data_IF_682929132562
#
_entry.id   IF_682929132562
#
_cell.length_a   1.000
_cell.length_b   1.000
_cell.length_c   1.000
_cell.angle_alpha   90.00
_cell.angle_beta   90.00
_cell.angle_gamma   90.00
#
_symmetry.space_group_name_H-M   'P 1'
#
loop_
_entity.id
_entity.type
_entity.pdbx_description
1 polymer ?
#
# COMPACT_ATOMS: atom_id res chain seq x y z
N UNK A 1 9.18 -5.42 -22.55
CA UNK A 1 9.82 -5.00 -21.13
C UNK A 1 11.45 -4.78 -21.16
N UNK A 2 12.06 -3.84 -20.76
CA UNK A 2 13.06 -3.22 -20.78
C UNK A 2 14.15 -4.02 -20.06
N UNK A 3 15.39 -4.83 -19.69
CA UNK A 3 16.02 -4.79 -19.10
C UNK A 3 15.70 -3.95 -17.73
N UNK A 4 16.16 -4.89 -16.56
CA UNK A 4 16.49 -3.91 -15.01
C UNK A 4 17.34 -5.07 -13.90
N UNK A 5 17.79 -3.89 -13.24
CA UNK A 5 18.06 -4.72 -12.30
C UNK A 5 17.39 -5.47 -10.82
N UNK A 6 17.12 -6.47 -10.48
CA UNK A 6 16.12 -6.92 -9.33
C UNK A 6 17.05 -7.18 -7.83
N UNK A 7 16.31 -6.40 -6.94
CA UNK A 7 16.68 -6.06 -5.33
C UNK A 7 15.92 -6.74 -4.45
N UNK A 8 16.29 -7.32 -4.09
CA UNK A 8 14.86 -8.21 -2.69
C UNK A 8 15.69 -7.44 -0.91
N UNK A 9 15.21 -6.52 -1.01
CA UNK A 9 15.54 -5.41 0.74
C UNK A 9 15.32 -6.29 1.83
N UNK A 10 15.78 -5.97 2.49
CA UNK A 10 15.28 -6.97 3.92
C UNK A 10 15.13 -6.28 4.92
N UNK A 11 14.59 -4.93 4.90
CA UNK A 11 14.37 -3.96 5.78
C UNK A 11 14.31 -2.61 5.21
N UNK A 12 13.45 -1.94 5.44
CA UNK A 12 13.20 -0.47 5.16
C UNK A 12 14.37 0.73 4.46
N UNK A 13 15.73 0.38 5.64
CA UNK A 13 17.31 0.63 5.47
C UNK A 13 17.30 0.67 4.34
N UNK A 14 17.21 -0.90 4.32
CA UNK A 14 18.40 -1.05 2.61
C UNK A 14 17.41 -1.04 1.84
N UNK A 15 15.76 -0.70 1.63
CA UNK A 15 15.00 -0.31 0.62
C UNK A 15 15.23 0.94 0.01
N UNK A 16 15.57 1.61 1.43
CA UNK A 16 15.29 3.14 1.24
C UNK A 16 17.01 3.15 0.14
N UNK A 17 18.08 2.85 0.89
CA UNK A 17 19.33 3.11 0.20
C UNK A 17 19.48 2.64 -1.53
N UNK A 18 18.64 1.75 -1.44
CA UNK A 18 18.25 1.08 -3.07
C UNK A 18 17.73 2.29 -4.41
N UNK A 19 17.11 2.66 -3.37
CA UNK A 19 15.85 4.06 -4.04
C UNK A 19 16.83 5.03 -4.82
N UNK A 20 16.00 5.23 -6.14
CA UNK A 20 16.81 6.17 -6.57
C UNK A 20 15.66 6.97 -7.89
N UNK A 21 16.11 8.23 -8.58
CA UNK A 21 15.06 8.39 -9.55
C UNK A 21 14.83 7.27 -10.59
N UNK A 22 15.00 7.04 -10.64
CA UNK A 22 14.79 5.55 -11.86
C UNK A 22 15.04 4.24 -11.06
N UNK A 23 14.41 3.83 -9.87
CA UNK A 23 13.98 2.67 -9.41
C UNK A 23 12.38 2.90 -8.53
N UNK A 24 11.92 1.50 -9.35
CA UNK A 24 10.29 1.63 -8.82
C UNK A 24 10.45 0.64 -7.45
N UNK A 25 9.85 -0.01 -6.72
CA UNK A 25 9.34 -0.35 -5.44
C UNK A 25 8.04 -1.73 -5.83
N UNK A 26 8.75 -2.41 -5.70
CA UNK A 26 7.50 -3.45 -5.65
C UNK A 26 6.97 -4.48 -4.52
N UNK A 27 6.19 -4.17 -4.40
CA UNK A 27 5.01 -4.94 -3.20
C UNK A 27 4.09 -5.83 -4.10
N UNK A 28 2.45 -6.18 -4.81
CA UNK A 28 1.86 -6.44 -5.24
C UNK A 28 2.18 -6.88 -6.70
N UNK A 29 2.97 -5.54 -7.26
CA UNK A 29 3.55 -5.93 -8.76
C UNK A 29 1.92 -5.49 -9.60
N UNK A 30 0.76 -5.38 -9.01
CA UNK A 30 -0.16 -5.19 -10.33
C UNK A 30 -0.73 -4.44 -11.02
N UNK A 31 0.54 -3.04 -10.64
CA UNK A 31 0.17 -2.00 -11.82
C UNK A 31 1.34 -1.87 -12.63
N UNK A 32 2.69 -2.34 -11.46
CA UNK A 32 3.93 -2.03 -11.67
C UNK A 32 4.39 -2.69 -12.96
N UNK A 33 4.37 -4.06 -12.87
CA UNK A 33 4.51 -5.34 -13.81
C UNK A 33 3.84 -4.90 -14.82
N UNK A 34 2.54 -4.80 -15.51
CA UNK A 34 2.03 -4.96 -16.56
C UNK A 34 2.31 -3.39 -17.28
N UNK A 35 2.43 -2.43 -16.35
CA UNK A 35 2.96 -1.00 -17.08
C UNK A 35 4.37 -1.01 -17.38
N UNK A 36 4.92 -1.99 -17.07
CA UNK A 36 6.49 -2.05 -17.44
C UNK A 36 6.35 -3.00 -18.55
N UNK A 37 5.43 -3.89 -19.15
CA UNK A 37 4.84 -5.05 -20.11
C UNK A 37 4.87 -4.34 -21.21
N UNK A 38 3.99 -3.10 -20.79
CA UNK A 38 2.99 -2.44 -22.06
C UNK A 38 4.04 -1.37 -22.51
N UNK A 39 5.08 -1.20 -21.97
CA UNK A 39 5.81 0.16 -21.87
C UNK A 39 5.84 0.75 -21.52
N UNK A 40 4.82 0.85 -20.49
CA UNK A 40 4.53 2.65 -20.36
C UNK A 40 5.21 3.48 -19.45
N UNK A 41 5.94 2.11 -18.54
CA UNK A 41 6.90 2.35 -17.64
C UNK A 41 8.31 1.73 -17.82
N UNK A 42 9.41 2.39 -17.45
CA UNK A 42 10.72 1.63 -17.42
C UNK A 42 11.41 2.40 -16.02
N UNK A 43 11.97 1.45 -15.38
CA UNK A 43 13.17 1.71 -14.62
C UNK A 43 14.27 0.50 -14.55
N UNK A 44 15.48 1.03 -13.86
CA UNK A 44 16.52 0.81 -14.07
C UNK A 44 16.76 -0.09 -12.88
N UNK A 45 16.39 -0.17 -11.84
CA UNK A 45 16.36 -0.81 -10.56
C UNK A 45 14.83 -1.23 -10.02
N UNK A 46 14.53 -2.20 -9.78
CA UNK A 46 12.88 -2.74 -8.81
C UNK A 46 13.78 -3.50 -7.65
N UNK A 47 12.85 -2.86 -7.18
CA UNK A 47 13.36 -2.95 -5.13
C UNK A 47 12.42 -3.87 -4.59
N UNK A 48 12.32 -5.19 -4.40
CA UNK A 48 11.27 -6.04 -3.83
C UNK A 48 11.36 -5.90 -2.44
N UNK A 49 9.90 -5.63 -1.50
CA UNK A 49 9.97 -5.26 -0.41
C UNK A 49 8.85 -6.05 0.18
N UNK A 50 8.38 -6.96 -0.55
CA UNK A 50 7.31 -8.21 0.12
C UNK A 50 7.98 -8.95 0.96
N UNK A 51 9.08 -9.36 1.49
CA UNK A 51 10.09 -9.73 2.27
C UNK A 51 10.20 -8.78 3.38
N UNK A 52 9.79 -7.98 3.78
CA UNK A 52 9.81 -6.57 4.54
C UNK A 52 8.70 -7.20 5.71
N UNK A 53 9.04 -8.14 7.13
CA UNK A 53 7.90 -8.11 7.52
C UNK A 53 7.39 -7.36 8.28
N UNK A 54 7.88 -6.05 8.78
CA UNK A 54 7.42 -5.03 9.12
C UNK A 54 6.19 -4.38 8.51
N UNK A 55 6.78 -4.60 6.85
CA UNK A 55 5.23 -4.00 6.19
C UNK A 55 4.39 -4.86 6.24
N UNK A 56 4.14 -6.09 6.67
CA UNK A 56 2.83 -6.71 6.51
C UNK A 56 2.08 -6.87 7.68
N UNK A 57 0.86 -7.08 7.91
CA UNK A 57 0.30 -7.59 8.53
C UNK A 57 -1.20 -6.42 8.81
N UNK A 58 -1.92 -6.96 10.21
CA UNK A 58 -2.99 -5.87 10.33
C UNK A 58 -3.13 -6.04 12.17
N UNK A 59 -3.01 -5.03 12.96
CA UNK A 59 -2.63 -5.20 14.18
C UNK A 59 -3.98 -3.92 14.86
N UNK A 60 -4.94 -4.39 15.82
CA UNK A 60 -6.18 -3.86 16.48
C UNK A 60 -5.31 -3.21 17.77
N UNK A 61 -4.99 -2.29 18.19
CA UNK A 61 -4.59 -1.81 19.68
C UNK A 61 -5.75 -0.47 19.82
N UNK A 62 -6.83 -0.94 20.84
CA UNK A 62 -7.25 -0.14 21.10
C UNK A 62 -8.79 0.53 20.53
N UNK A 63 -8.62 1.75 20.18
CA UNK A 63 -9.57 2.74 19.02
C UNK A 63 -8.70 2.77 17.38
N UNK A 64 -7.24 1.99 17.27
CA UNK A 64 -6.93 2.37 16.03
C UNK A 64 -6.22 1.05 15.73
N UNK A 65 -6.34 0.86 14.26
CA UNK A 65 -6.34 0.17 13.35
C UNK A 65 -4.76 0.21 12.22
N UNK A 66 -3.81 -0.38 12.62
CA UNK A 66 -2.40 -0.28 11.81
C UNK A 66 -2.48 -1.48 10.89
N UNK A 67 -2.51 -0.97 9.51
CA UNK A 67 -2.21 -2.03 8.47
C UNK A 67 -0.59 -2.22 7.70
N UNK A 68 0.16 -3.20 7.56
CA UNK A 68 1.45 -2.38 6.48
C UNK A 68 1.16 -2.53 5.09
N UNK A 69 1.87 -1.70 4.98
CA UNK A 69 1.82 -1.47 3.60
C UNK A 69 2.10 -2.33 2.43
N UNK A 70 2.51 -3.45 2.56
CA UNK A 70 2.77 -4.76 1.83
C UNK A 70 1.20 -6.13 2.15
N UNK A 71 0.62 -5.55 3.42
CA UNK A 71 -0.70 -6.37 3.11
C UNK A 71 -1.73 -6.59 2.36
N UNK A 72 -1.98 -7.64 1.59
CA UNK A 72 -2.92 -8.10 0.45
C UNK A 72 -4.05 -7.92 0.62
N UNK A 73 -5.14 -7.32 -0.30
CA UNK A 73 -6.46 -6.97 -0.86
C UNK A 73 -6.73 -8.17 0.21
N UNK A 74 -6.75 -9.65 -0.34
CA UNK A 74 -7.49 -10.69 0.18
C UNK A 74 -7.00 -10.74 1.90
N UNK A 75 -6.50 -10.27 2.38
CA UNK A 75 -6.10 -10.24 3.85
C UNK A 75 -6.97 -8.97 4.25
N UNK A 76 -6.67 -8.17 3.85
CA UNK A 76 -7.94 -6.93 4.94
C UNK A 76 -9.40 -7.39 4.28
N UNK A 77 -9.46 -7.96 3.64
CA UNK A 77 -11.19 -8.64 3.17
C UNK A 77 -11.03 -9.64 4.10
N UNK A 78 -10.59 -10.39 4.15
CA UNK A 78 -10.72 -11.57 5.35
C UNK A 78 -10.20 -11.38 6.95
N UNK A 79 -10.10 -10.57 7.07
CA UNK A 79 -9.11 -10.20 8.40
C UNK A 79 -10.47 -9.96 9.03
N UNK A 80 -10.62 -10.96 10.50
CA UNK A 80 -12.09 -10.96 11.59
C UNK A 80 -11.97 -9.42 12.25
N UNK A 81 -10.69 -9.15 12.40
CA UNK A 81 -10.24 -7.99 13.18
C UNK A 81 -10.67 -6.66 12.30
N UNK A 82 -10.70 -6.76 11.19
CA UNK A 82 -11.52 -5.90 10.46
C UNK A 82 -12.58 -5.76 9.94
N UNK A 83 -13.53 -6.68 9.54
CA UNK A 83 -14.60 -6.99 9.72
C UNK A 83 -15.27 -6.86 11.32
N UNK A 84 -14.60 -6.65 12.51
CA UNK A 84 -15.24 -6.52 13.55
C UNK A 84 -15.06 -5.32 13.57
N UNK A 85 -14.45 -4.10 13.79
CA UNK A 85 -13.82 -3.36 13.90
C UNK A 85 -14.33 -1.76 13.04
N UNK A 86 -13.82 -2.31 11.37
CA UNK A 86 -14.23 -1.51 10.07
C UNK A 86 -14.86 -2.32 8.84
N UNK A 87 -15.84 -2.73 9.01
CA UNK A 87 -16.45 -3.72 8.37
C UNK A 87 -16.39 -3.15 7.01
N UNK A 88 -16.59 -1.96 6.60
CA UNK A 88 -17.10 -1.13 5.54
C UNK A 88 -15.15 -1.28 4.68
N UNK A 89 -14.33 -1.13 5.56
CA UNK A 89 -12.76 -1.20 5.06
C UNK A 89 -12.81 -2.73 4.10
N UNK A 90 -13.47 -3.98 4.56
CA UNK A 90 -13.25 -5.15 4.30
C UNK A 90 -13.94 -5.40 3.24
N UNK A 91 -15.35 -4.95 3.32
CA UNK A 91 -16.38 -5.04 2.08
C UNK A 91 -15.44 -4.30 1.44
N UNK A 92 -14.83 -2.97 1.19
CA UNK A 92 -14.06 -2.25 0.07
C UNK A 92 -13.08 -2.84 -0.40
N UNK A 93 -12.41 -3.84 0.27
CA UNK A 93 -11.31 -4.76 -0.25
C UNK A 93 -11.39 -6.09 -0.85
N UNK A 94 -12.76 -6.35 -0.47
CA UNK A 94 -13.00 -7.73 -1.40
C UNK A 94 -13.82 -7.35 -2.88
N UNK A 95 -14.29 -6.08 -2.91
CA UNK A 95 -14.85 -5.59 -4.29
C UNK A 95 -13.76 -5.31 -5.29
N UNK A 96 -12.11 -4.78 -4.70
CA UNK A 96 -11.32 -4.45 -5.53
C UNK A 96 -10.76 -5.67 -6.77
N UNK A 97 -10.96 -5.20 -7.72
CA UNK A 97 -10.54 -6.20 -8.62
C UNK A 97 -11.19 -8.08 -9.26
N UNK A 98 -10.69 -8.41 -9.60
CA UNK A 98 -11.29 -10.55 -9.00
C UNK A 98 -10.14 -10.70 -8.04
N UNK A 99 -10.22 -12.18 -7.76
CA UNK A 99 -9.38 -13.08 -6.75
C UNK A 99 -7.84 -12.87 -6.85
N UNK A 100 -7.72 -13.08 -8.25
CA UNK A 100 -5.73 -13.18 -8.25
C UNK A 100 -5.25 -11.81 -8.16
N UNK A 101 -5.81 -10.58 -8.34
CA UNK A 101 -5.70 -8.96 -8.04
C UNK A 101 -5.34 -8.84 -7.04
N UNK A 102 -6.63 -9.49 -5.70
CA UNK A 102 -6.56 -8.97 -4.71
C UNK A 102 -5.48 -10.11 -3.76
N UNK A 103 -5.35 -11.65 -4.78
CA UNK A 103 -4.15 -12.05 -3.44
C UNK A 103 -2.70 -12.24 -3.89
N UNK A 104 -2.51 -10.67 -4.86
CA UNK A 104 -1.40 -10.17 -5.39
C UNK A 104 -0.71 -8.65 -4.94
N UNK A 105 -2.25 -7.79 -5.16
CA UNK A 105 -2.30 -6.24 -4.57
C UNK A 105 -2.14 -6.20 -3.70
N UNK A 106 -1.59 -4.54 -2.47
CA UNK A 106 -1.39 -4.33 -1.85
C UNK A 106 -1.52 -3.03 -1.35
N UNK A 107 -2.63 -2.46 -0.01
CA UNK A 107 -3.05 -1.82 0.48
C UNK A 107 -1.86 -0.49 0.03
N UNK A 108 -0.54 -0.66 0.57
CA UNK A 108 -0.05 0.62 0.35
C UNK A 108 0.53 0.66 -1.20
N UNK A 109 0.45 -0.55 -1.65
CA UNK A 109 0.58 -0.49 -3.37
C UNK A 109 -0.28 0.27 -4.12
N UNK A 110 -1.70 0.06 -4.11
CA UNK A 110 -2.79 1.23 -4.27
C UNK A 110 -2.38 2.65 -3.95
N UNK A 111 -2.07 2.71 -2.14
CA UNK A 111 -2.19 4.08 -1.54
C UNK A 111 -0.81 4.64 -2.47
N UNK A 112 0.18 4.12 -2.49
CA UNK A 112 1.22 4.50 -3.43
C UNK A 112 1.27 5.35 -5.01
N UNK A 113 0.53 3.69 -5.75
CA UNK A 113 0.28 4.40 -6.98
C UNK A 113 -1.06 5.66 -7.40
N UNK A 114 -1.54 6.05 -6.44
CA UNK A 114 -2.72 7.41 -6.04
C UNK A 114 -3.32 7.49 -7.35
N UNK A 115 -3.49 6.06 -8.08
CA UNK A 115 -5.17 6.37 -9.19
C UNK A 115 -5.86 6.41 -8.94
N UNK A 116 -6.97 7.61 -9.19
CA UNK A 116 -8.08 8.74 -8.81
C UNK A 116 -9.20 7.77 -9.14
N UNK A 117 -9.22 6.34 -9.61
CA UNK A 117 -10.21 5.38 -9.35
C UNK A 117 -9.48 4.01 -8.66
N UNK A 118 -8.68 4.65 -7.57
CA UNK A 118 -8.59 3.34 -6.58
C UNK A 118 -9.34 3.67 -5.44
N UNK A 119 -9.92 2.23 -4.78
CA UNK A 119 -10.92 2.53 -3.56
C UNK A 119 -10.09 3.05 -2.52
N UNK A 120 -9.33 2.75 -2.43
CA UNK A 120 -8.49 2.54 -0.84
C UNK A 120 -8.64 4.06 -0.36
N UNK A 121 -7.99 5.31 -1.66
CA UNK A 121 -8.06 6.40 -1.26
C UNK A 121 -8.92 7.34 -1.20
N UNK A 122 -10.28 7.42 -1.08
CA UNK A 122 -11.60 7.55 -0.80
C UNK A 122 -12.06 6.78 0.89
N UNK A 123 -11.26 6.03 1.09
CA UNK A 123 -11.76 5.28 2.47
C UNK A 123 -10.60 5.23 3.59
N UNK A 124 -9.46 5.98 3.05
CA UNK A 124 -8.53 6.51 3.73
C UNK A 124 -8.87 8.15 4.12
N UNK A 125 -9.67 8.56 3.09
CA UNK A 125 -10.19 10.23 3.60
C UNK A 125 -11.29 10.04 4.41
N UNK A 126 -12.43 8.97 4.21
CA UNK A 126 -13.41 9.04 5.34
C UNK A 126 -12.75 8.25 6.64
N UNK A 127 -12.17 7.50 6.46
CA UNK A 127 -11.50 7.04 7.81
C UNK A 127 -10.27 8.27 8.94
N UNK A 128 -10.52 8.84 8.17
CA UNK A 128 -8.96 10.25 8.72
C UNK A 128 -7.77 9.25 8.59
N UNK A 129 -7.27 8.71 7.74
CA UNK A 129 -6.08 7.66 8.12
C UNK A 129 -4.79 8.25 7.99
N UNK A 130 -4.02 8.11 8.90
CA UNK A 130 -2.56 8.89 9.25
C UNK A 130 -1.68 7.72 8.11
N UNK A 131 -0.73 8.22 7.11
CA UNK A 131 -0.45 7.20 6.29
C UNK A 131 1.52 7.27 6.73
N UNK A 132 1.95 6.61 7.41
CA UNK A 132 3.28 6.55 7.85
C UNK A 132 4.56 6.20 6.77
N UNK A 133 5.06 7.35 6.31
CA UNK A 133 6.26 6.83 5.42
C UNK A 133 7.63 6.79 6.17
N UNK A 134 8.60 6.40 5.28
CA UNK A 134 9.84 6.22 6.42
C UNK A 134 10.22 7.86 6.47
N UNK A 135 9.96 8.84 5.65
CA UNK A 135 10.40 10.18 5.83
C UNK A 135 9.40 11.16 7.09
N UNK A 136 8.51 11.03 7.00
CA UNK A 136 7.08 11.61 7.65
C UNK A 136 5.61 10.83 7.57
N UNK A 137 4.83 11.64 8.36
CA UNK A 137 3.39 11.29 8.43
C UNK A 137 2.65 12.29 7.87
N UNK A 138 1.71 11.81 6.83
CA UNK A 138 0.51 12.36 5.61
C UNK A 138 -0.38 11.89 6.24
N UNK A 139 -1.39 13.29 6.39
CA UNK A 139 -2.81 12.94 6.64
C UNK A 139 -3.21 12.59 5.08
N UNK A 140 -4.15 11.48 4.49
CA UNK A 140 -5.05 11.12 3.50
C UNK A 140 -5.36 12.58 2.73
N UNK A 141 -6.18 13.40 3.17
CA UNK A 141 -6.74 15.18 2.77
C UNK A 141 -5.67 15.49 2.07
N UNK A 142 -3.89 15.57 2.26
CA UNK A 142 -3.11 15.71 2.04
C UNK A 142 -2.02 14.96 0.56
N UNK A 143 -3.01 14.15 0.50
CA UNK A 143 -2.02 13.51 -0.92
C UNK A 143 -2.15 13.76 -1.88
N UNK A 144 -2.77 14.71 -2.60
CA UNK A 144 -2.30 15.29 -3.84
C UNK A 144 -1.07 15.76 -3.72
N UNK A 145 -0.27 16.19 -3.26
CA UNK A 145 0.74 17.00 -2.93
C UNK A 145 1.63 15.99 -3.18
N UNK A 146 1.64 14.28 -3.09
CA UNK A 146 2.55 13.29 -3.58
C UNK A 146 2.75 13.01 -4.78
N UNK A 147 3.51 13.62 -5.35
CA UNK A 147 3.93 13.36 -6.78
C UNK A 147 4.69 11.37 -6.42
N UNK A 148 4.67 10.63 -7.61
CA UNK A 148 4.60 9.34 -7.42
C UNK A 148 6.08 9.08 -6.51
N UNK A 149 6.03 9.15 -5.11
CA UNK A 149 7.52 8.74 -4.43
C UNK A 149 7.23 7.61 -3.68
N UNK A 150 8.38 6.74 -3.63
CA UNK A 150 8.24 5.59 -3.09
C UNK A 150 7.84 5.68 -1.43
N UNK A 151 5.81 5.45 -1.11
CA UNK A 151 5.93 5.23 0.15
C UNK A 151 6.69 4.08 0.37
N UNK A 152 7.49 4.16 1.12
CA UNK A 152 8.31 3.42 1.82
C UNK A 152 7.61 3.37 3.69
N UNK A 153 7.39 2.06 3.99
CA UNK A 153 6.74 1.54 5.42
C UNK A 153 5.54 2.52 5.76
N UNK A 154 4.72 2.54 4.87
CA UNK A 154 3.01 2.82 5.54
C UNK A 154 2.65 2.14 6.18
N UNK A 155 2.46 2.54 7.26
CA UNK A 155 1.55 2.00 7.97
C UNK A 155 0.09 3.00 8.31
N UNK A 156 -0.51 2.33 7.73
CA UNK A 156 -2.01 2.94 8.00
C UNK A 156 -2.60 3.06 9.23
N UNK A 157 -2.62 4.15 9.72
CA UNK A 157 -3.14 4.14 11.12
C UNK A 157 -4.41 5.02 10.76
N UNK A 158 -5.57 4.71 11.82
CA UNK A 158 -6.86 5.16 11.29
C UNK A 158 -6.95 6.07 13.06
N UNK A 159 -7.84 7.24 13.01
CA UNK A 159 -7.81 7.98 14.14
C UNK A 159 -9.17 7.00 14.51
N UNK A 160 -9.72 7.33 15.95
CA UNK A 160 -10.87 6.73 16.75
C UNK A 160 -11.43 6.77 15.64
N UNK A 161 -12.33 5.41 15.73
CA UNK A 161 -13.32 4.86 15.22
C UNK A 161 -14.53 6.46 15.05
N UNK A 162 -14.54 6.87 14.04
CA UNK A 162 -16.46 7.46 13.68
C UNK A 162 -17.21 6.20 13.94
N UNK A 163 -17.83 6.00 14.50
CA UNK A 163 -19.09 5.10 14.45
C UNK A 163 -20.52 6.19 13.63
N UNK A 164 -19.90 5.12 12.28
CA UNK A 164 -20.61 5.25 10.82
C UNK A 164 -22.41 5.27 11.81
N UNK A 165 -23.17 5.89 11.91
CA UNK A 165 -24.30 6.30 12.11
C UNK A 165 -25.46 5.05 10.76
#
# INVERSE_FOLDING_TARGET
MKTFNYHSAKDVKEASKLASSNSAFLAGGMTTIPSMKLGLASYKDIIDIKRIKKLSGIKVSGKTVTIGATTKHSEVANSKDIKKVIPSLAALAEGIGDPQVRNRGTIGGSIANNDPAADYPSACIALNAVIHTSNRKVLQCNLDILPAWPLFGSVLKTAPYCKAL
#
